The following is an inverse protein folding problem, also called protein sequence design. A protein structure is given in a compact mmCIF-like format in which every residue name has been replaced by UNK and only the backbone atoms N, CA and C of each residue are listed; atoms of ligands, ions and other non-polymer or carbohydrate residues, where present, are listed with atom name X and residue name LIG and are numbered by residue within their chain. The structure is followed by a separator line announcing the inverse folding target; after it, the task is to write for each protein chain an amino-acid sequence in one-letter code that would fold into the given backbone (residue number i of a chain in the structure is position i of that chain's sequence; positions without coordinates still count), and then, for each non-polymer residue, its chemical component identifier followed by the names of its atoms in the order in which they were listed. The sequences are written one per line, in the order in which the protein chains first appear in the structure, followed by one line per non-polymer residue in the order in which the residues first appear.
data_IF_669146166215
#
_entry.id   IF_669146166215
#
_cell.length_a   1.000
_cell.length_b   1.000
_cell.length_c   1.000
_cell.angle_alpha   90.00
_cell.angle_beta   90.00
_cell.angle_gamma   90.00
#
_symmetry.space_group_name_H-M   'P 1'
#
loop_
_entity.id
_entity.type
_entity.pdbx_description
1 polymer ?
#
# COMPACT_ATOMS: atom_id res chain seq x y z
N UNK A 1 -11.51 -16.43 15.35
CA UNK A 1 -12.22 -17.40 14.82
C UNK A 1 -11.75 -17.09 13.07
N UNK A 2 -13.27 -17.86 12.96
CA UNK A 2 -13.41 -18.04 11.11
C UNK A 2 -14.67 -17.50 10.64
N UNK A 3 -14.51 -16.59 9.60
CA UNK A 3 -15.46 -16.40 8.75
C UNK A 3 -15.84 -16.86 7.43
N UNK A 4 -16.61 -17.27 6.31
CA UNK A 4 -17.04 -18.03 5.80
C UNK A 4 -17.88 -17.83 4.50
N UNK A 5 -17.83 -17.60 3.53
CA UNK A 5 -18.97 -17.12 2.40
C UNK A 5 -18.54 -17.62 1.52
N UNK A 6 -19.50 -18.72 0.98
CA UNK A 6 -18.96 -19.33 -0.36
C UNK A 6 -19.36 -18.84 -2.24
N UNK A 7 -20.13 -17.71 -1.97
CA UNK A 7 -20.84 -17.40 -3.23
C UNK A 7 -20.24 -15.78 -3.25
N UNK A 8 -20.01 -15.42 -2.03
CA UNK A 8 -19.73 -13.70 -2.46
C UNK A 8 -18.67 -12.72 -1.21
N UNK A 9 -18.70 -12.08 -0.83
CA UNK A 9 -18.08 -11.24 -0.17
C UNK A 9 -18.00 -11.79 1.42
N UNK A 10 -17.27 -12.58 1.58
CA UNK A 10 -16.92 -12.54 3.51
C UNK A 10 -17.15 -11.36 4.08
N UNK A 11 -16.23 -10.35 3.95
CA UNK A 11 -16.46 -8.83 4.09
C UNK A 11 -16.90 -8.02 3.20
N UNK A 12 -18.00 -7.54 3.44
CA UNK A 12 -17.93 -5.95 2.76
C UNK A 12 -17.81 -4.72 3.45
N UNK A 13 -17.18 -4.24 3.93
CA UNK A 13 -16.95 -2.76 4.70
C UNK A 13 -17.36 -1.88 4.06
N UNK A 14 -18.10 -1.14 4.90
CA UNK A 14 -18.71 0.25 4.48
C UNK A 14 -18.34 1.98 4.85
N UNK A 15 -17.83 1.44 6.32
CA UNK A 15 -16.57 2.55 6.76
C UNK A 15 -15.57 2.11 7.25
N UNK A 16 -15.56 1.51 8.20
CA UNK A 16 -13.99 1.08 9.07
C UNK A 16 -13.98 -0.47 9.61
N UNK A 17 -13.61 -1.15 9.22
CA UNK A 17 -12.95 -2.27 9.20
C UNK A 17 -11.63 -2.87 9.76
N UNK A 18 -11.17 -3.54 10.50
CA UNK A 18 -9.72 -3.94 10.84
C UNK A 18 -9.95 -5.19 10.98
N UNK A 19 -8.94 -6.08 10.42
CA UNK A 19 -8.66 -7.63 11.05
C UNK A 19 -7.52 -7.83 11.58
N UNK A 20 -7.16 -8.11 12.27
CA UNK A 20 -5.89 -8.64 13.51
C UNK A 20 -5.67 -9.72 13.59
N UNK A 21 -6.56 -10.81 13.41
CA UNK A 21 -6.58 -11.95 13.30
C UNK A 21 -7.24 -13.31 13.09
N UNK A 22 -7.15 -14.58 12.94
CA UNK A 22 -8.27 -15.28 12.57
C UNK A 22 -8.21 -15.63 10.93
N UNK A 23 -9.06 -16.63 10.16
CA UNK A 23 -9.20 -16.93 8.83
C UNK A 23 -10.64 -16.11 8.78
N UNK A 24 -10.66 -15.48 7.03
CA UNK A 24 -11.60 -15.01 6.37
C UNK A 24 -11.44 -15.72 4.87
N UNK A 25 -12.72 -16.86 4.85
CA UNK A 25 -12.67 -17.26 3.87
C UNK A 25 -13.38 -16.62 2.70
N UNK A 26 -12.95 -16.36 1.70
CA UNK A 26 -13.86 -15.77 0.28
C UNK A 26 -13.04 -13.92 0.20
N UNK A 27 -13.62 -13.31 -0.42
CA UNK A 27 -13.27 -11.95 -0.92
C UNK A 27 -13.35 -11.03 0.45
N UNK A 28 -12.54 -9.96 0.62
CA UNK A 28 -12.80 -8.75 1.26
C UNK A 28 -12.67 -7.43 0.95
N UNK A 29 -13.58 -6.89 0.99
CA UNK A 29 -13.61 -5.46 0.30
C UNK A 29 -13.99 -4.26 1.11
N UNK A 30 -13.16 -3.59 0.56
CA UNK A 30 -13.47 -1.66 0.75
C UNK A 30 -14.80 -0.84 -0.23
N UNK A 31 -15.47 -0.35 0.50
CA UNK A 31 -16.30 0.13 -0.16
C UNK A 31 -16.76 1.58 -0.23
N UNK A 32 -17.06 2.67 -1.04
CA UNK A 32 -17.79 3.79 -1.14
C UNK A 32 -18.95 4.29 -1.99
N UNK A 33 -19.52 5.07 -1.25
CA UNK A 33 -20.95 5.68 -2.27
C UNK A 33 -20.62 6.63 -2.18
N UNK A 34 -22.08 6.97 -3.16
CA UNK A 34 -22.45 8.65 -3.28
C UNK A 34 -23.16 9.33 -2.11
N UNK A 35 -23.72 8.54 -2.04
CA UNK A 35 -24.80 9.00 -0.46
C UNK A 35 -23.83 8.47 0.71
N UNK A 36 -23.33 7.42 0.81
CA UNK A 36 -22.49 7.05 1.93
C UNK A 36 -21.45 7.91 2.80
N UNK A 37 -20.53 7.48 4.09
CA UNK A 37 -19.22 7.86 4.37
C UNK A 37 -18.61 8.47 3.26
N UNK A 38 -17.76 9.88 3.28
CA UNK A 38 -16.95 10.01 2.58
C UNK A 38 -15.80 9.11 2.72
N UNK A 39 -15.59 8.44 3.32
CA UNK A 39 -14.16 7.74 3.56
C UNK A 39 -14.70 6.06 3.90
N UNK A 40 -14.10 5.16 3.32
CA UNK A 40 -14.20 3.98 3.89
C UNK A 40 -12.98 3.29 4.00
N UNK A 41 -12.57 2.72 5.03
CA UNK A 41 -10.99 2.07 5.49
C UNK A 41 -10.91 0.78 5.69
N UNK A 42 -10.65 -0.81 5.20
CA UNK A 42 -10.24 -1.59 5.56
C UNK A 42 -8.34 -1.46 6.35
N UNK A 43 -8.12 -2.12 7.40
CA UNK A 43 -7.11 -2.63 7.85
C UNK A 43 -7.06 -3.85 7.84
N UNK A 44 -6.01 -4.75 7.49
CA UNK A 44 -5.30 -5.84 7.54
C UNK A 44 -4.03 -5.82 8.32
N UNK A 45 -4.15 -6.18 9.65
CA UNK A 45 -2.89 -6.12 10.42
C UNK A 45 -2.35 -7.47 10.65
N UNK A 46 -3.57 -8.55 10.53
CA UNK A 46 -2.95 -10.17 11.09
C UNK A 46 -4.07 -10.81 10.46
N UNK A 47 -3.93 -12.00 10.99
CA UNK A 47 -4.72 -13.31 10.34
C UNK A 47 -4.24 -13.56 8.91
N UNK A 48 -5.34 -14.61 8.45
CA UNK A 48 -5.63 -15.17 6.78
C UNK A 48 -6.77 -14.67 6.39
N UNK A 49 -6.46 -13.88 4.78
CA UNK A 49 -7.54 -14.32 4.46
C UNK A 49 -7.30 -14.85 2.96
N UNK A 50 -7.89 -16.02 2.54
CA UNK A 50 -8.32 -16.80 1.96
C UNK A 50 -9.53 -16.31 1.18
N UNK A 51 -8.84 -15.58 -0.16
CA UNK A 51 -9.39 -14.80 -1.06
C UNK A 51 -9.12 -13.05 -1.65
N UNK A 52 -9.51 -13.02 -2.33
CA UNK A 52 -9.24 -11.29 -2.63
C UNK A 52 -9.82 -10.39 -1.69
N UNK A 53 -8.56 -9.37 -2.27
CA UNK A 53 -9.02 -8.23 -1.00
C UNK A 53 -9.26 -7.24 -2.42
N UNK A 54 -10.25 -5.99 -2.04
CA UNK A 54 -10.81 -5.22 -3.08
C UNK A 54 -10.94 -3.75 -2.40
N UNK A 55 -10.54 -2.98 -3.00
CA UNK A 55 -10.66 -1.35 -2.37
C UNK A 55 -11.69 -1.02 -3.86
N UNK A 56 -13.33 -0.56 -3.48
CA UNK A 56 -14.16 -0.28 -4.37
C UNK A 56 -14.57 1.42 -4.09
N UNK A 57 -15.16 2.06 -5.49
CA UNK A 57 -15.05 3.26 -5.20
C UNK A 57 -16.60 3.36 -6.34
N UNK A 58 -17.71 3.34 -6.29
CA UNK A 58 -18.84 3.34 -6.73
C UNK A 58 -19.28 5.03 -7.75
N UNK A 59 -18.66 5.97 -6.72
CA UNK A 59 -18.93 7.63 -7.03
C UNK A 59 -18.12 7.98 -7.55
N UNK A 60 -18.14 8.96 -8.50
CA UNK A 60 -17.68 9.76 -9.27
C UNK A 60 -17.56 11.64 -8.70
N UNK A 61 -18.24 11.39 -7.87
CA UNK A 61 -17.71 13.05 -6.72
C UNK A 61 -16.87 12.61 -6.19
N UNK A 62 -15.84 13.82 -5.75
CA UNK A 62 -14.91 14.72 -5.70
C UNK A 62 -15.33 13.90 -4.06
N UNK A 63 -14.07 13.74 -3.01
CA UNK A 63 -13.81 13.53 -2.15
C UNK A 63 -13.75 12.32 -1.20
N UNK A 64 -14.90 11.32 -1.80
CA UNK A 64 -14.96 10.10 -1.43
C UNK A 64 -13.81 8.64 -1.76
N UNK A 65 -13.34 8.32 -0.95
CA UNK A 65 -12.56 7.72 -0.86
C UNK A 65 -13.04 6.12 -0.05
N UNK A 66 -12.22 5.23 -0.68
CA UNK A 66 -11.98 3.95 0.13
C UNK A 66 -10.99 3.50 -0.28
N UNK A 67 -10.14 2.94 0.98
CA UNK A 67 -8.67 2.79 1.12
C UNK A 67 -8.38 0.73 1.70
N UNK A 68 -7.62 0.58 1.44
CA UNK A 68 -7.27 -0.94 2.61
C UNK A 68 -5.57 -0.70 2.71
N UNK A 69 -5.49 -0.61 3.63
CA UNK A 69 -3.94 -0.60 4.51
C UNK A 69 -3.91 -1.90 4.86
N UNK A 70 -2.67 -2.68 4.67
CA UNK A 70 -2.17 -4.05 5.03
C UNK A 70 -1.06 -3.65 5.52
N UNK A 71 -0.70 -4.45 7.00
CA UNK A 71 0.35 -4.12 7.47
C UNK A 71 1.06 -5.82 7.71
N UNK A 72 0.19 -6.39 7.74
CA UNK A 72 0.92 -7.72 8.35
C UNK A 72 -0.46 -8.36 7.58
N UNK A 73 -0.34 -10.07 8.36
CA UNK A 73 -1.31 -11.21 7.52
C UNK A 73 -1.07 -11.86 6.45
N UNK A 74 -1.35 -13.08 6.31
CA UNK A 74 -1.70 -13.66 5.01
C UNK A 74 -2.72 -13.01 4.14
N UNK A 75 -2.25 -13.05 2.61
CA UNK A 75 -3.42 -12.75 1.63
C UNK A 75 -3.05 -13.97 0.61
N UNK A 76 -4.04 -14.38 0.04
CA UNK A 76 -3.82 -16.05 -0.58
C UNK A 76 -4.59 -15.75 -2.05
N UNK A 77 -5.23 -14.80 -2.25
CA UNK A 77 -5.70 -13.94 -3.69
C UNK A 77 -5.58 -12.73 -4.01
N UNK A 78 -5.92 -12.04 -4.95
CA UNK A 78 -5.58 -11.16 -5.90
C UNK A 78 -5.79 -9.46 -4.76
N UNK A 79 -4.95 -8.68 -5.31
CA UNK A 79 -5.19 -7.49 -4.59
C UNK A 79 -6.19 -6.85 -5.96
N UNK A 80 -6.58 -5.42 -5.36
CA UNK A 80 -7.73 -4.53 -6.37
C UNK A 80 -7.99 -3.60 -6.21
N UNK A 81 -8.00 -2.45 -7.38
CA UNK A 81 -8.64 -1.57 -7.08
C UNK A 81 -9.52 -1.22 -8.18
N UNK A 82 -11.12 -0.94 -7.71
CA UNK A 82 -12.24 -1.03 -9.09
C UNK A 82 -13.30 0.42 -8.74
N UNK A 83 -13.54 0.79 -9.85
CA UNK A 83 -14.99 1.32 -10.13
C UNK A 83 -16.16 0.44 -10.17
N UNK A 84 -16.97 0.36 -9.68
CA UNK A 84 -18.35 -0.09 -9.98
C UNK A 84 -19.11 0.97 -10.78
N UNK A 85 -19.88 0.35 -12.25
CA UNK A 85 -21.01 0.84 -12.90
C UNK A 85 -21.42 -0.61 -13.61
N UNK A 86 -22.50 -0.63 -12.67
CA UNK A 86 -23.37 -2.21 -13.57
C UNK A 86 -21.64 -3.43 -13.25
N UNK A 87 -21.18 -3.61 -12.63
CA UNK A 87 -20.18 -4.62 -12.66
C UNK A 87 -19.03 -3.70 -12.19
N UNK A 88 -17.62 -4.65 -12.11
CA UNK A 88 -16.40 -4.12 -11.41
C UNK A 88 -15.82 -4.14 -12.30
N UNK A 89 -15.02 -2.53 -12.48
CA UNK A 89 -14.05 -2.54 -13.78
C UNK A 89 -12.82 -1.59 -13.10
N UNK A 90 -11.45 -2.24 -13.45
CA UNK A 90 -10.36 -1.63 -13.10
C UNK A 90 -10.64 -0.01 -13.23
N UNK A 91 -9.86 0.16 -12.07
CA UNK A 91 -9.91 1.70 -11.51
C UNK A 91 -9.19 2.94 -12.73
N UNK A 92 -9.68 3.83 -13.04
CA UNK A 92 -9.22 4.78 -13.86
C UNK A 92 -8.32 5.93 -13.06
N UNK A 93 -8.72 6.01 -11.94
CA UNK A 93 -8.63 7.69 -11.22
C UNK A 93 -8.66 6.21 -8.95
N UNK A 94 -6.51 6.60 -9.63
CA UNK A 94 -6.44 5.81 -8.15
C UNK A 94 -6.59 6.97 -7.12
N UNK A 95 -7.15 7.67 -7.22
CA UNK A 95 -7.19 8.53 -6.22
C UNK A 95 -8.28 8.24 -5.02
N UNK A 96 -9.39 7.76 -5.68
CA UNK A 96 -10.89 7.58 -5.36
C UNK A 96 -10.85 6.12 -4.45
N UNK A 97 -9.81 5.21 -5.20
CA UNK A 97 -9.74 3.82 -4.32
C UNK A 97 -8.34 3.09 -4.49
N UNK A 98 -7.96 2.66 -3.20
CA UNK A 98 -6.14 2.57 -2.84
C UNK A 98 -6.35 1.66 -2.03
N UNK A 99 -5.24 0.22 -1.90
CA UNK A 99 -4.51 -0.49 -1.57
C UNK A 99 -3.23 0.43 -0.80
N UNK A 100 -2.75 -0.17 -0.29
CA UNK A 100 -1.17 0.48 0.54
C UNK A 100 -0.90 -1.10 1.35
N UNK A 101 0.41 -1.52 0.91
CA UNK A 101 0.91 -2.74 1.58
C UNK A 101 2.11 -2.51 2.17
N UNK A 102 1.99 -2.35 3.58
CA UNK A 102 3.50 -1.87 4.26
C UNK A 102 4.08 -3.24 5.30
N UNK A 103 3.26 -4.45 4.71
CA UNK A 103 3.97 -5.89 5.74
C UNK A 103 2.73 -6.98 5.40
N UNK A 104 3.51 -8.20 5.64
CA UNK A 104 2.60 -9.36 5.20
C UNK A 104 3.16 -10.19 4.07
N UNK A 105 2.17 -11.41 4.24
CA UNK A 105 2.46 -12.30 2.97
C UNK A 105 1.63 -12.58 1.81
N UNK A 106 2.45 -12.88 1.01
CA UNK A 106 0.81 -12.71 -0.53
C UNK A 106 1.43 -14.20 -0.99
N UNK A 107 0.34 -14.57 -1.69
CA UNK A 107 0.77 -15.72 -2.34
C UNK A 107 0.70 -15.60 -4.04
N UNK A 108 0.41 -13.86 -4.84
CA UNK A 108 0.10 -12.98 -5.95
C UNK A 108 1.32 -11.96 -5.52
N UNK A 109 2.15 -11.93 -6.50
CA UNK A 109 3.10 -10.34 -6.37
C UNK A 109 2.29 -9.40 -5.84
N UNK A 110 2.35 -8.39 -4.79
CA UNK A 110 1.74 -7.38 -4.23
C UNK A 110 2.42 -5.78 -4.52
N UNK A 111 3.58 -6.23 -5.40
CA UNK A 111 4.50 -5.21 -5.71
C UNK A 111 3.85 -3.86 -6.28
N UNK A 112 2.59 -3.87 -6.88
CA UNK A 112 1.82 -2.94 -7.38
C UNK A 112 1.32 -1.59 -6.72
N UNK A 113 0.72 -2.52 -5.19
CA UNK A 113 -0.04 -1.77 -4.10
C UNK A 113 1.20 -1.52 -3.00
N UNK A 114 2.65 -2.24 -3.00
CA UNK A 114 3.50 -1.45 -2.20
C UNK A 114 3.76 -0.19 -2.12
N UNK A 115 3.68 0.16 -0.63
CA UNK A 115 4.28 1.63 -0.51
C UNK A 115 5.59 2.09 -0.43
N UNK A 116 6.17 3.22 -1.09
CA UNK A 116 7.79 3.54 -0.36
C UNK A 116 7.96 3.10 1.31
N UNK A 117 9.26 2.56 1.28
CA UNK A 117 9.17 2.46 2.30
C UNK A 117 9.15 1.06 3.34
N UNK A 118 8.95 0.38 2.05
CA UNK A 118 8.52 -1.02 2.11
C UNK A 118 9.92 -1.72 0.94
N UNK A 119 10.08 -2.80 0.99
CA UNK A 119 9.81 -4.00 -0.60
C UNK A 119 9.46 -5.70 -0.17
N UNK A 120 9.61 -5.79 -1.92
CA UNK A 120 8.79 -7.08 -2.00
C UNK A 120 10.23 -8.02 -2.18
N UNK A 121 9.79 -9.54 -1.37
CA UNK A 121 10.99 -10.44 -1.14
C UNK A 121 10.39 -11.92 -1.18
N UNK A 122 10.34 -12.53 -2.42
CA UNK A 122 9.91 -13.80 -2.91
C UNK A 122 10.79 -14.93 -2.10
N UNK A 123 10.08 -15.73 -1.19
CA UNK A 123 10.58 -16.43 -0.25
C UNK A 123 10.88 -18.11 -1.45
N UNK A 124 11.16 -19.04 -0.54
CA UNK A 124 12.09 -20.38 -1.30
C UNK A 124 10.34 -20.89 -1.33
N UNK A 125 9.19 -20.87 -0.62
CA UNK A 125 7.92 -21.47 -1.10
C UNK A 125 7.10 -20.83 -2.42
N UNK A 126 7.56 -19.81 -2.68
CA UNK A 126 7.19 -19.08 -4.06
C UNK A 126 6.41 -18.00 -3.44
N UNK A 127 6.53 -17.92 -1.83
CA UNK A 127 5.42 -16.38 -1.40
C UNK A 127 6.14 -15.37 -1.39
N UNK A 128 5.08 -14.70 -1.41
CA UNK A 128 6.15 -12.58 -1.73
C UNK A 128 5.80 -12.44 -0.19
N UNK A 129 6.64 -11.70 0.56
CA UNK A 129 7.01 -11.14 1.90
C UNK A 129 6.97 -9.38 1.81
N UNK A 130 6.15 -9.17 2.33
CA UNK A 130 6.42 -7.45 2.46
C UNK A 130 7.12 -6.81 3.34
N UNK A 131 8.23 -5.79 3.43
CA UNK A 131 8.43 -5.84 4.63
C UNK A 131 9.07 -4.46 4.80
N UNK A 132 9.60 -3.57 5.88
CA UNK A 132 9.86 -2.13 5.89
C UNK A 132 11.40 -2.44 5.77
N UNK A 133 11.88 -1.25 4.34
CA UNK A 133 13.33 -0.97 4.29
C UNK A 133 13.77 -0.26 3.74
N UNK A 134 15.11 0.34 4.74
CA UNK A 134 15.20 1.77 4.82
C UNK A 134 15.52 1.97 3.07
N UNK A 135 15.12 3.40 2.64
CA UNK A 135 15.80 3.79 0.96
C UNK A 135 16.56 4.82 1.07
N UNK A 136 17.06 5.60 2.08
CA UNK A 136 18.20 6.67 2.23
C UNK A 136 19.12 6.36 3.50
N UNK A 137 19.93 6.99 3.56
CA UNK A 137 20.67 7.74 4.94
C UNK A 137 21.68 8.99 5.00
N UNK A 138 21.25 9.69 5.55
CA UNK A 138 21.87 10.85 6.06
C UNK A 138 22.44 10.78 7.25
N UNK A 139 23.83 10.98 7.45
CA UNK A 139 25.38 10.54 7.95
C UNK A 139 24.99 9.26 8.28
N UNK A 140 24.68 9.32 9.77
CA UNK A 140 24.42 7.80 10.51
C UNK A 140 23.08 7.12 10.27
N UNK A 141 21.73 7.93 10.12
CA UNK A 141 20.54 7.52 10.45
C UNK A 141 20.17 7.53 9.31
N UNK A 142 19.34 6.32 9.14
CA UNK A 142 18.55 5.43 7.76
C UNK A 142 17.35 5.85 7.95
N UNK A 143 16.52 6.26 6.44
CA UNK A 143 15.29 6.90 6.40
C UNK A 143 14.60 5.71 5.58
N UNK A 144 12.87 5.76 5.80
CA UNK A 144 12.14 5.24 5.10
C UNK A 144 11.85 5.80 3.93
N UNK A 145 11.35 6.68 3.80
CA UNK A 145 11.30 8.13 2.69
C UNK A 145 12.19 8.88 2.64
N UNK A 146 11.98 9.26 0.96
CA UNK A 146 12.74 10.16 0.67
C UNK A 146 12.49 11.55 1.21
N UNK A 147 11.10 12.02 1.65
CA UNK A 147 10.89 13.12 2.43
C UNK A 147 11.89 12.98 3.49
N UNK A 148 11.19 11.88 4.03
CA UNK A 148 12.33 12.15 5.30
C UNK A 148 13.90 12.21 5.60
N UNK A 149 14.66 11.99 4.51
CA UNK A 149 15.97 12.26 4.54
C UNK A 149 16.09 13.59 3.64
N UNK A 150 15.18 14.20 2.71
CA UNK A 150 15.59 15.23 2.32
C UNK A 150 15.16 15.94 3.43
N UNK A 151 14.25 16.33 4.51
CA UNK A 151 14.28 16.51 6.34
C UNK A 151 15.44 16.90 6.55
N UNK A 152 16.06 15.76 7.27
CA UNK A 152 17.39 15.68 7.51
C UNK A 152 18.43 16.40 6.89
N UNK A 153 18.72 16.38 5.97
CA UNK A 153 19.74 17.17 5.05
C UNK A 153 19.45 18.43 4.87
N UNK A 154 18.23 18.71 4.99
CA UNK A 154 18.01 20.70 5.07
C UNK A 154 18.72 20.90 6.52
N UNK A 155 18.28 19.67 7.75
CA UNK A 155 19.10 20.18 9.11
C UNK A 155 20.43 20.23 9.15
N UNK A 156 20.89 18.97 9.16
CA UNK A 156 22.39 18.71 8.33
C UNK A 156 23.63 19.08 7.73
N UNK A 157 23.04 19.64 6.45
CA UNK A 157 23.36 19.74 5.42
C UNK A 157 24.50 18.63 4.93
N UNK A 158 24.29 17.06 5.38
CA UNK A 158 25.21 16.08 4.76
C UNK A 158 24.93 15.31 3.76
N UNK A 159 24.73 14.66 2.54
CA UNK A 159 24.67 14.33 1.73
C UNK A 159 23.80 12.88 2.18
N UNK A 160 22.76 12.88 1.00
CA UNK A 160 22.03 12.19 0.95
C UNK A 160 22.29 10.30 0.60
N UNK A 161 22.85 9.04 1.23
CA UNK A 161 22.86 8.35 0.35
C UNK A 161 22.15 7.30 -0.12
N UNK A 162 21.77 6.82 -1.03
CA UNK A 162 20.83 5.92 -1.73
C UNK A 162 20.66 3.99 -0.62
N UNK A 163 20.10 3.81 -0.37
CA UNK A 163 20.34 2.14 0.23
C UNK A 163 19.96 0.93 -0.51
N UNK A 164 18.95 1.49 -2.04
CA UNK A 164 18.39 0.99 -2.86
C UNK A 164 17.87 1.68 -4.01
N UNK A 165 17.56 0.99 -4.80
CA UNK A 165 16.94 1.86 -6.30
C UNK A 165 15.55 2.44 -5.93
N UNK A 166 15.67 3.67 -6.63
CA UNK A 166 14.40 4.82 -5.72
C UNK A 166 13.85 4.96 -7.17
N UNK A 167 12.49 4.89 -7.51
CA UNK A 167 11.55 5.36 -8.85
C UNK A 167 10.44 6.54 -7.99
N UNK A 168 10.58 7.48 -8.25
CA UNK A 168 9.50 9.10 -8.21
C UNK A 168 8.75 8.59 -9.22
N UNK A 169 6.87 8.83 -9.05
CA UNK A 169 6.21 9.36 -9.45
C UNK A 169 6.15 11.18 -9.49
N UNK A 170 6.80 11.69 -8.81
CA UNK A 170 6.86 12.83 -8.42
C UNK A 170 7.97 13.51 -9.27
N UNK A 171 8.21 15.26 -9.80
CA UNK A 171 9.12 15.95 -10.23
C UNK A 171 10.33 16.03 -8.20
N UNK A 172 11.22 16.23 -8.61
CA UNK A 172 12.26 16.39 -7.44
C UNK A 172 11.69 17.57 -6.72
N UNK A 173 11.60 18.02 -5.38
CA UNK A 173 11.14 18.81 -4.44
C UNK A 173 11.83 20.32 -4.50
N UNK A 174 11.37 20.95 -5.92
CA UNK A 174 12.25 22.15 -6.38
C UNK A 174 11.84 23.07 -5.27
N UNK A 175 13.09 23.94 -4.59
CA UNK A 175 13.54 24.37 -3.82
C UNK A 175 15.12 24.76 -3.69
N UNK A 176 14.89 26.11 -3.20
CA UNK A 176 16.26 27.18 -3.58
C UNK A 176 17.76 26.44 -2.30
N UNK A 177 17.28 24.81 -2.30
CA UNK A 177 18.59 24.76 -1.09
C UNK A 177 19.19 23.69 -1.48
N UNK A 178 20.57 24.13 -2.02
CA UNK A 178 21.18 22.79 -2.57
C UNK A 178 21.44 21.76 -2.24
N UNK A 179 21.15 20.26 -2.72
CA UNK A 179 21.39 18.77 -2.13
C UNK A 179 22.03 18.39 -3.05
N UNK A 180 22.30 17.39 -2.51
CA UNK A 180 23.58 16.47 -2.26
C UNK A 180 22.71 14.97 -2.37
N UNK A 181 22.92 14.33 -3.47
CA UNK A 181 22.63 12.63 -2.96
C UNK A 181 23.58 11.86 -3.58
N UNK A 182 23.81 11.17 -3.01
CA UNK A 182 25.09 10.27 -3.43
C UNK A 182 24.31 8.94 -4.21
N UNK A 183 24.38 8.34 -5.22
CA UNK A 183 23.72 7.02 -5.41
C UNK A 183 23.74 5.68 -4.59
N UNK A 184 25.25 5.94 -4.74
CA UNK A 184 26.04 4.54 -4.02
C UNK A 184 25.43 3.83 -5.03
N UNK A 185 25.31 3.48 -6.58
CA UNK A 185 25.72 2.47 -7.25
C UNK A 185 24.19 2.00 -7.19
N UNK A 186 23.07 2.84 -7.01
CA UNK A 186 21.94 3.23 -6.91
C UNK A 186 21.57 3.53 -7.95
N UNK A 187 20.12 3.55 -8.54
CA UNK A 187 19.15 4.45 -9.48
C UNK A 187 18.16 5.04 -9.09
N UNK A 188 17.95 6.40 -9.84
CA UNK A 188 16.92 7.20 -9.40
C UNK A 188 16.33 7.38 -10.64
N UNK A 189 15.10 6.80 -10.77
CA UNK A 189 13.66 7.23 -11.78
C UNK A 189 12.92 8.22 -12.40
#
# INVERSE_FOLDING_TARGET
GTITSENSYAIENWFRTTIKGGTVNGTVSTWVYSNGKAVSQLEISGGTVNGNVASVTYDKSEGKKASVSITGGTVTGTLGTYSYNNGLVPLQDPAKATIGVTGGTFDIDPTPYVVEGSTVKKNSEGKYGVEKAYLAKVGTTSYYTMDEAFKAQTASGEAIVLLRDYTTGSSFPSGSINRTVDLDGHTWT
#
